data_IF_483236461574
#
_entry.id   IF_483236461574
#
_cell.length_a   1.000
_cell.length_b   1.000
_cell.length_c   1.000
_cell.angle_alpha   90.00
_cell.angle_beta   90.00
_cell.angle_gamma   90.00
#
_symmetry.space_group_name_H-M   'P 1'
#
loop_
_entity.id
_entity.type
_entity.pdbx_description
1 polymer ?
#
# COMPACT_ATOMS: atom_id res chain seq x y z
N UNK A 1 1.43 7.18 -21.00
CA UNK A 1 1.31 6.40 -20.03
C UNK A 1 0.64 6.89 -19.01
N UNK A 2 0.05 6.56 -18.29
CA UNK A 2 -1.03 6.67 -16.92
C UNK A 2 -1.16 5.48 -16.22
N UNK A 3 -1.34 6.05 -14.56
CA UNK A 3 -2.08 5.07 -13.49
C UNK A 3 -3.10 5.09 -14.08
N UNK A 4 -3.69 3.72 -14.31
CA UNK A 4 -5.10 3.31 -13.92
C UNK A 4 -5.15 3.59 -12.57
N UNK A 5 -4.29 2.91 -11.56
CA UNK A 5 -4.80 2.76 -10.31
C UNK A 5 -3.58 2.79 -9.47
N UNK A 6 -3.63 3.43 -8.30
CA UNK A 6 -2.12 2.70 -7.17
C UNK A 6 -3.23 3.14 -5.90
N UNK A 7 -2.89 2.23 -5.13
CA UNK A 7 -3.75 1.51 -3.89
C UNK A 7 -2.46 1.12 -2.88
N UNK A 8 -2.83 1.35 -1.41
CA UNK A 8 -2.52 0.98 -0.66
C UNK A 8 -3.20 -0.39 0.09
N UNK A 9 -2.74 -1.55 0.03
CA UNK A 9 -3.16 -2.56 0.47
C UNK A 9 -2.57 -3.87 1.43
N UNK A 10 -3.33 -4.52 2.06
CA UNK A 10 -2.23 -5.71 3.42
C UNK A 10 -1.97 -6.58 2.37
N UNK A 11 -2.55 -6.93 1.39
CA UNK A 11 -1.58 -8.48 -0.13
C UNK A 11 -2.20 -7.54 -1.03
N UNK A 12 -1.05 -8.15 -2.19
CA UNK A 12 -1.55 -8.44 -3.73
C UNK A 12 -0.79 -9.11 -4.35
N UNK A 13 -0.73 -9.67 -5.49
CA UNK A 13 -0.04 -10.87 -6.47
C UNK A 13 -0.91 -10.58 -7.29
N UNK A 14 0.57 -10.97 -8.96
CA UNK A 14 0.34 -10.81 -9.97
C UNK A 14 0.38 -12.03 -10.54
N UNK A 15 -0.73 -12.80 -11.23
CA UNK A 15 -0.66 -13.97 -11.73
C UNK A 15 0.22 -14.08 -12.74
N UNK A 16 0.63 -15.40 -13.38
CA UNK A 16 1.31 -15.64 -14.45
C UNK A 16 0.77 -15.02 -15.89
N UNK A 17 -0.74 -15.13 -15.78
CA UNK A 17 -1.48 -14.56 -17.08
C UNK A 17 -1.55 -12.79 -16.86
N UNK A 18 -1.05 -12.15 -15.40
CA UNK A 18 -1.22 -10.69 -15.28
C UNK A 18 -2.65 -10.46 -14.87
N UNK A 19 -3.22 -11.29 -14.04
CA UNK A 19 -4.75 -10.36 -13.67
C UNK A 19 -3.48 -9.98 -12.12
N UNK A 20 -4.02 -9.49 -12.01
CA UNK A 20 -3.61 -8.80 -10.46
C UNK A 20 -5.32 -8.80 -9.19
N UNK A 21 -4.94 -9.79 -8.12
CA UNK A 21 -5.36 -10.01 -6.95
C UNK A 21 -5.04 -9.09 -5.55
N UNK A 22 -5.78 -8.09 -4.88
CA UNK A 22 -5.72 -6.98 -4.25
C UNK A 22 -6.88 -7.48 -2.95
N UNK A 23 -6.10 -7.67 -1.59
CA UNK A 23 -6.70 -8.31 -0.92
C UNK A 23 -6.79 -6.87 0.63
N UNK A 24 -7.61 -5.93 0.90
CA UNK A 24 -7.61 -4.93 2.44
C UNK A 24 -6.93 -4.09 1.77
N UNK A 25 -7.63 -3.52 0.96
CA UNK A 25 -7.38 -1.81 0.08
C UNK A 25 -7.50 -1.18 1.69
N UNK A 26 -6.47 -0.17 1.88
CA UNK A 26 -7.10 0.48 3.12
C UNK A 26 -5.79 2.08 2.90
N UNK A 27 -6.57 3.37 3.40
CA UNK A 27 -6.13 4.50 3.32
C UNK A 27 -5.85 5.02 4.97
N UNK A 28 -6.57 3.93 6.14
CA UNK A 28 -6.46 4.65 7.19
C UNK A 28 -5.26 3.42 8.27
N UNK A 29 -4.09 3.77 8.78
CA UNK A 29 -3.66 2.95 9.36
C UNK A 29 -3.69 3.24 11.31
N UNK A 30 -4.50 2.22 12.01
CA UNK A 30 -4.36 2.24 13.38
C UNK A 30 -3.79 1.94 14.44
N UNK A 31 -2.44 2.70 14.77
CA UNK A 31 -2.05 1.90 15.77
C UNK A 31 -1.60 2.23 17.12
N UNK A 32 -1.16 1.36 18.35
CA UNK A 32 -1.75 1.27 19.34
C UNK A 32 -0.56 2.39 20.03
N UNK A 33 0.17 2.78 19.68
CA UNK A 33 1.68 4.09 20.19
C UNK A 33 2.44 4.01 18.65
N UNK A 34 3.35 5.39 18.76
CA UNK A 34 4.39 5.67 18.66
C UNK A 34 5.66 5.83 18.99
N UNK A 35 7.00 5.42 18.26
CA UNK A 35 7.13 4.77 16.60
C UNK A 35 6.27 3.36 16.28
N UNK A 36 5.48 3.37 15.41
CA UNK A 36 5.18 1.53 15.03
C UNK A 36 5.69 1.50 13.24
N UNK A 37 5.81 0.74 13.26
CA UNK A 37 6.17 -0.20 12.49
C UNK A 37 4.56 -0.54 11.24
N UNK A 38 4.70 -0.39 9.96
CA UNK A 38 3.64 -1.33 9.61
C UNK A 38 4.30 -2.28 9.07
N UNK A 39 4.46 -3.76 9.07
CA UNK A 39 4.92 -4.67 8.08
C UNK A 39 4.42 -4.85 6.75
N UNK A 40 5.49 -5.40 5.61
CA UNK A 40 4.92 -5.45 4.25
C UNK A 40 3.41 -4.51 3.82
N UNK A 41 3.22 -4.02 3.66
CA UNK A 41 2.33 -2.74 3.20
C UNK A 41 2.92 -2.73 1.57
N UNK A 42 1.79 -3.27 0.92
CA UNK A 42 1.88 -3.24 -0.21
C UNK A 42 1.60 -2.16 -0.98
N UNK A 43 2.11 -1.35 -1.77
CA UNK A 43 1.93 -0.69 -2.85
C UNK A 43 1.37 -0.95 -4.06
N UNK A 44 0.13 -1.40 -4.86
CA UNK A 44 0.13 -1.91 -5.57
C UNK A 44 -0.38 -0.69 -6.96
N UNK A 45 -0.36 -0.72 -8.29
CA UNK A 45 0.19 0.22 -9.50
C UNK A 45 -0.11 -0.86 -10.18
N UNK A 46 -0.95 -0.47 -11.17
CA UNK A 46 -1.58 -0.82 -12.52
C UNK A 46 -1.23 0.67 -13.55
N UNK A 47 -0.36 0.28 -14.58
CA UNK A 47 0.13 1.51 -15.34
C UNK A 47 -0.51 1.13 -16.65
N UNK A 48 -1.07 2.03 -17.83
CA UNK A 48 -1.44 1.85 -18.85
C UNK A 48 -1.06 2.77 -19.82
N UNK A 49 -0.41 2.23 -21.02
CA UNK A 49 0.73 2.75 -22.16
C UNK A 49 -0.03 2.38 -23.65
N UNK A 50 0.71 2.98 -24.63
CA UNK A 50 0.02 2.85 -25.88
C UNK A 50 1.76 2.33 -26.14
N UNK A 51 1.13 1.56 -27.17
CA UNK A 51 1.85 0.43 -27.96
C UNK A 51 3.41 0.97 -28.11
N UNK A 52 3.38 1.99 -28.28
CA UNK A 52 4.70 2.98 -28.57
C UNK A 52 5.81 2.81 -27.33
N UNK A 53 4.98 3.02 -26.39
CA UNK A 53 5.43 2.63 -25.10
C UNK A 53 6.35 1.28 -24.52
N UNK A 54 6.11 0.42 -25.60
CA UNK A 54 6.82 -0.70 -25.17
C UNK A 54 7.99 -0.92 -24.70
N UNK A 55 8.33 -1.42 -23.38
CA UNK A 55 10.08 -1.45 -22.96
C UNK A 55 10.05 -1.55 -21.64
N UNK A 56 11.58 -1.10 -21.30
CA UNK A 56 11.28 -1.07 -19.78
C UNK A 56 11.14 0.68 -19.56
N UNK A 57 10.10 0.54 -18.21
CA UNK A 57 10.04 1.20 -17.05
C UNK A 57 10.46 2.38 -16.41
N UNK A 58 11.14 3.49 -15.36
CA UNK A 58 11.97 3.02 -14.15
C UNK A 58 10.66 3.77 -13.00
N UNK A 59 10.26 3.26 -12.15
CA UNK A 59 9.49 3.77 -11.42
C UNK A 59 10.16 4.23 -9.85
N UNK A 60 9.69 5.04 -9.55
CA UNK A 60 10.35 5.76 -8.41
C UNK A 60 9.39 5.68 -7.23
N UNK A 61 9.39 5.84 -5.95
CA UNK A 61 8.38 5.63 -5.33
C UNK A 61 8.93 6.62 -3.76
N UNK A 62 8.54 7.39 -2.94
CA UNK A 62 8.92 7.86 -2.22
C UNK A 62 8.02 8.43 -1.08
N UNK A 63 7.78 7.52 0.33
CA UNK A 63 7.03 8.12 1.38
C UNK A 63 7.70 9.19 1.99
N UNK A 64 6.72 10.68 1.76
CA UNK A 64 6.38 11.36 2.46
C UNK A 64 5.49 12.17 3.80
N UNK A 65 6.11 12.67 4.71
CA UNK A 65 5.36 13.09 5.38
C UNK A 65 4.89 14.48 5.27
N UNK A 66 3.57 15.16 6.08
CA UNK A 66 3.44 16.54 6.25
C UNK A 66 4.52 17.68 5.95
N UNK A 67 5.13 17.69 6.79
CA UNK A 67 6.56 18.33 6.65
C UNK A 67 7.45 18.13 4.84
N UNK A 68 6.72 17.73 3.76
CA UNK A 68 7.62 17.01 3.21
C UNK A 68 8.99 16.34 3.43
N UNK A 69 9.51 15.63 4.35
CA UNK A 69 10.33 14.99 4.92
C UNK A 69 9.98 13.54 4.18
N UNK A 70 11.43 12.88 3.48
CA UNK A 70 10.81 11.84 2.86
C UNK A 70 11.37 10.62 4.32
N UNK A 71 10.42 9.90 3.87
CA UNK A 71 10.82 8.97 5.50
C UNK A 71 11.33 7.41 4.82
N UNK A 72 11.07 6.87 3.57
CA UNK A 72 11.36 5.77 2.67
C UNK A 72 11.58 6.25 1.50
N UNK A 73 12.61 5.68 0.78
CA UNK A 73 12.21 5.64 -1.02
C UNK A 73 12.26 4.31 -1.13
N UNK A 74 11.96 4.27 -2.50
CA UNK A 74 12.33 2.56 -3.83
C UNK A 74 12.19 2.70 -4.67
N UNK A 75 12.84 1.79 -5.81
CA UNK A 75 12.67 2.05 -7.04
C UNK A 75 12.64 0.81 -7.38
N UNK A 76 12.40 0.56 -9.13
CA UNK A 76 12.32 -0.79 -9.56
C UNK A 76 12.23 -0.46 -11.21
N UNK A 77 11.73 -0.94 -11.85
CA UNK A 77 11.31 -1.30 -13.74
C UNK A 77 10.07 -2.43 -13.57
N UNK A 78 9.05 -1.32 -14.53
CA UNK A 78 8.12 -1.90 -14.77
C UNK A 78 8.51 -2.47 -16.87
N UNK A 79 7.90 -3.19 -17.28
CA UNK A 79 8.24 -3.82 -18.46
C UNK A 79 7.12 -4.24 -18.99
N UNK A 80 6.37 -3.37 -19.84
CA UNK A 80 5.61 -3.35 -20.71
C UNK A 80 5.84 -4.14 -22.22
N UNK A 81 5.27 -5.43 -21.86
CA UNK A 81 5.39 -6.62 -23.32
C UNK A 81 5.11 -5.50 -24.14
N UNK A 82 5.50 -6.19 -25.58
CA UNK A 82 4.94 -6.40 -27.15
C UNK A 82 3.45 -6.79 -26.85
N UNK A 83 2.18 -5.97 -27.50
CA UNK A 83 1.04 -6.53 -27.36
C UNK A 83 1.12 -7.82 -28.74
N UNK A 84 -0.28 -7.88 -28.95
CA UNK A 84 -0.20 -8.77 -29.89
C UNK A 84 -0.69 -7.67 -31.25
N UNK A 85 -0.64 -7.95 -32.39
CA UNK A 85 -1.03 -7.52 -33.50
C UNK A 85 -2.57 -6.52 -33.87
N UNK A 86 -2.79 -5.76 -33.78
CA UNK A 86 -3.71 -4.83 -33.70
C UNK A 86 -4.47 -4.10 -32.62
N UNK A 87 -3.34 -4.58 -31.55
CA UNK A 87 -3.55 -4.52 -29.54
C UNK A 87 -3.23 -2.94 -29.68
N UNK A 88 -3.68 -1.72 -29.27
CA UNK A 88 -2.70 -0.40 -29.15
C UNK A 88 -2.35 -0.10 -27.96
N UNK A 89 -3.16 -0.16 -26.74
CA UNK A 89 -3.38 -0.62 -25.80
C UNK A 89 -2.21 -1.74 -25.02
N UNK A 90 -1.51 -0.95 -24.19
CA UNK A 90 -1.00 -1.75 -23.13
C UNK A 90 -1.08 -1.55 -21.72
N UNK A 91 -0.79 -2.92 -20.82
CA UNK A 91 -0.96 -2.65 -19.64
C UNK A 91 -0.03 -3.54 -18.93
N UNK A 92 0.40 -2.97 -17.47
CA UNK A 92 1.62 -3.18 -16.49
C UNK A 92 1.32 -3.22 -15.39
N UNK A 93 1.50 -4.19 -13.94
CA UNK A 93 1.02 -4.00 -13.17
C UNK A 93 2.34 -4.02 -12.33
N UNK A 94 2.66 -3.77 -11.11
CA UNK A 94 3.46 -3.66 -10.10
C UNK A 94 3.26 -4.03 -8.87
N UNK A 95 3.46 -4.55 -7.71
CA UNK A 95 3.37 -4.37 -6.15
C UNK A 95 5.11 -4.33 -6.04
N UNK A 96 5.02 -3.14 -4.93
CA UNK A 96 5.91 -2.69 -3.97
C UNK A 96 5.67 -3.24 -2.66
N UNK A 97 6.51 -4.00 -1.92
CA UNK A 97 6.64 -4.52 -0.55
C UNK A 97 7.52 -3.67 0.41
N UNK A 98 7.05 -2.87 1.32
CA UNK A 98 7.51 -2.08 2.40
C UNK A 98 7.26 -2.38 3.79
N UNK A 99 7.80 -2.16 4.68
CA UNK A 99 8.23 -1.94 5.83
C UNK A 99 8.57 -0.72 6.35
N UNK A 100 6.97 -0.31 6.74
CA UNK A 100 7.26 1.29 6.79
C UNK A 100 7.17 2.34 8.26
N UNK A 101 8.40 2.65 8.89
CA UNK A 101 8.43 3.09 9.89
C UNK A 101 7.05 4.52 10.44
N UNK A 102 6.39 4.74 10.86
CA UNK A 102 5.82 5.83 11.35
C UNK A 102 5.85 6.30 12.80
N UNK A 103 6.84 7.24 12.88
CA UNK A 103 7.30 8.02 13.62
C UNK A 103 5.94 8.61 14.74
N UNK A 104 4.77 9.46 13.92
CA UNK A 104 4.03 9.90 14.68
C UNK A 104 2.32 9.54 13.90
N UNK A 105 1.39 10.70 14.09
CA UNK A 105 0.15 10.53 14.04
C UNK A 105 0.31 11.48 12.89
N UNK A 106 -0.11 11.56 11.44
CA UNK A 106 -0.12 12.10 10.80
C UNK A 106 -0.94 11.63 9.52
N UNK A 107 -0.65 13.04 8.44
CA UNK A 107 -1.12 12.41 6.91
C UNK A 107 0.44 12.17 6.38
N UNK A 108 0.50 10.87 5.59
CA UNK A 108 1.36 10.35 4.75
C UNK A 108 1.38 10.33 3.63
N UNK A 109 1.94 9.95 2.13
CA UNK A 109 1.85 10.46 1.00
C UNK A 109 2.96 9.47 0.45
N UNK A 110 1.98 8.32 -0.52
CA UNK A 110 3.41 8.27 -1.51
C UNK A 110 3.21 9.01 -2.86
N UNK A 111 4.61 9.04 -3.13
CA UNK A 111 4.91 10.06 -4.42
C UNK A 111 4.89 8.39 -5.59
N UNK A 112 4.80 8.74 -6.42
CA UNK A 112 5.09 7.93 -7.48
C UNK A 112 5.28 8.58 -8.78
N UNK A 113 6.62 8.62 -9.12
CA UNK A 113 7.02 8.76 -10.59
C UNK A 113 7.17 7.54 -11.25
N UNK A 114 7.08 7.82 -12.87
CA UNK A 114 7.64 7.04 -13.79
C UNK A 114 8.21 7.54 -14.73
N UNK A 115 9.49 7.38 -14.94
CA UNK A 115 10.58 7.86 -16.11
C UNK A 115 10.57 9.31 -15.47
N UNK A 116 11.04 9.85 -14.57
CA UNK A 116 11.29 11.04 -14.40
C UNK A 116 9.79 11.90 -14.07
N UNK A 117 8.77 11.18 -14.48
CA UNK A 117 7.49 12.01 -14.09
C UNK A 117 6.74 11.84 -13.25
N UNK A 118 5.80 12.57 -12.21
CA UNK A 118 4.90 12.07 -11.13
C UNK A 118 3.50 11.77 -12.25
N UNK A 119 3.51 10.65 -11.50
CA UNK A 119 1.87 10.27 -12.15
C UNK A 119 1.04 10.15 -11.05
N UNK A 120 0.95 9.37 -10.10
CA UNK A 120 0.26 9.90 -8.42
C UNK A 120 0.99 10.30 -7.37
N UNK A 121 -0.41 10.29 -6.59
CA UNK A 121 0.28 10.47 -5.35
C UNK A 121 -0.94 9.62 -4.04
N UNK A 122 -0.57 8.84 -3.53
CA UNK A 122 -1.52 7.69 -2.33
C UNK A 122 -1.26 8.38 -0.87
N UNK A 123 -2.41 9.25 -1.02
CA UNK A 123 -2.44 9.56 0.74
C UNK A 123 -2.66 8.29 1.90
N UNK A 124 -2.09 8.25 2.84
CA UNK A 124 -1.87 7.51 3.97
C UNK A 124 -2.51 8.24 5.55
N UNK A 125 -3.49 8.11 5.93
CA UNK A 125 -3.44 8.99 7.24
C UNK A 125 -2.65 7.72 8.36
N UNK A 126 -2.35 8.10 9.30
CA UNK A 126 -1.89 7.24 10.61
C UNK A 126 -2.80 7.82 11.96
N UNK A 127 -3.47 7.19 12.16
CA UNK A 127 -3.78 7.37 13.53
C UNK A 127 -3.66 6.37 14.99
N UNK A 128 -3.16 7.32 16.10
CA UNK A 128 -3.17 6.41 17.25
C UNK A 128 -4.12 5.50 17.51
N UNK A 129 -4.46 4.87 18.30
CA UNK A 129 -5.81 4.08 19.03
C UNK A 129 -6.38 4.71 19.59
N UNK A 130 -7.56 5.35 20.16
CA UNK A 130 -7.90 5.34 21.37
C UNK A 130 -7.32 4.02 22.58
N UNK A 131 -6.87 4.75 24.08
CA UNK A 131 -6.46 3.13 24.49
C UNK A 131 -8.10 3.05 24.70
N UNK A 132 -7.95 1.00 23.91
CA UNK A 132 -8.84 0.16 24.43
C UNK A 132 -9.64 0.57 26.60
N UNK A 133 -10.96 0.13 26.35
CA UNK A 133 -11.08 0.09 27.84
C UNK A 133 -10.77 -1.17 28.15
N UNK A 134 -10.56 -1.48 29.15
CA UNK A 134 -9.92 -2.81 29.67
C UNK A 134 -10.80 -3.76 29.45
N UNK A 135 -10.95 -4.99 29.08
CA UNK A 135 -11.78 -5.71 29.05
C UNK A 135 -12.68 -5.79 30.17
N UNK A 136 -13.69 -5.92 30.11
CA UNK A 136 -15.13 -6.55 31.70
C UNK A 136 -13.95 -7.22 32.09
N UNK A 137 -13.74 -7.66 33.27
CA UNK A 137 -13.32 -8.88 34.16
C UNK A 137 -14.54 -9.96 33.56
N UNK A 138 -13.70 -11.01 33.33
CA UNK A 138 -15.21 -11.99 33.27
C UNK A 138 -15.92 -12.11 34.46
N UNK A 139 -16.90 -12.32 34.78
CA UNK A 139 -18.05 -12.47 35.43
C UNK A 139 -17.70 -13.52 36.43
N UNK A 140 -17.57 -12.97 37.95
CA UNK A 140 -16.70 -13.82 38.71
C UNK A 140 -17.41 -15.18 38.85
N UNK A 141 -16.71 -16.49 38.79
CA UNK A 141 -17.66 -17.36 38.35
C UNK A 141 -18.64 -17.54 39.50
N UNK A 142 -19.98 -18.39 39.31
CA UNK A 142 -21.41 -18.43 40.01
C UNK A 142 -20.62 -18.70 41.43
N UNK A 143 -20.97 -18.78 42.46
CA UNK A 143 -20.54 -19.49 43.39
C UNK A 143 -21.41 -20.72 43.20
N UNK A 144 -20.46 -21.73 44.19
CA UNK A 144 -20.30 -22.65 44.05
C UNK A 144 -21.90 -22.87 45.00
N UNK A 145 -23.03 -24.09 44.13
CA UNK A 145 -24.31 -24.07 44.86
C UNK A 145 -23.81 -24.87 46.45
N UNK A 146 -24.54 -24.47 47.50
CA UNK A 146 -24.07 -25.41 48.94
C UNK A 146 -24.27 -26.81 48.67
N UNK A 147 -23.79 -27.57 49.17
CA UNK A 147 -23.13 -28.95 49.01
C UNK A 147 -22.76 -29.54 47.70
N UNK A 148 -22.42 -29.01 46.55
CA UNK A 148 -21.79 -29.16 45.71
C UNK A 148 -20.08 -29.34 45.89
#
# INVERSE_FOLDING_TARGET
>A
MHLDFAVVADYALVDQSGKMSVLGIFQHIWVPQFPAMHPRLHLVLRLKGRRTEVGEHQVQIRLMDEEDAELLGGSGTVNFAEPPAGVTEIEAAAVLVFDVPFPRAGQYRFEITVDGERKATVPITVSQMPPMPAPAAPPSSPPKAPGS
#
